data_IF_381301286021
#
_entry.id   IF_381301286021
#
_cell.length_a   1.000
_cell.length_b   1.000
_cell.length_c   1.000
_cell.angle_alpha   90.00
_cell.angle_beta   90.00
_cell.angle_gamma   90.00
#
_symmetry.space_group_name_H-M   'P 1'
#
loop_
_entity.id
_entity.type
_entity.pdbx_description
1 polymer ?
#
# COMPACT_ATOMS: atom_id res chain seq x y z
N UNK A 1 -9.31 5.43 0.80
CA UNK A 1 -9.51 4.14 1.69
C UNK A 1 -9.87 5.23 3.25
N UNK A 2 -10.81 4.95 3.86
CA UNK A 2 -10.91 5.55 5.51
C UNK A 2 -10.38 4.55 6.44
N UNK A 3 -9.66 5.66 7.55
CA UNK A 3 -8.85 4.93 8.60
C UNK A 3 -9.88 4.96 9.17
N UNK A 4 -10.11 3.19 10.13
CA UNK A 4 -10.50 3.11 11.54
C UNK A 4 -9.72 2.83 12.66
N UNK A 5 -9.89 3.44 13.67
CA UNK A 5 -9.00 3.21 14.87
C UNK A 5 -9.83 2.34 16.29
N UNK A 6 -8.78 1.04 15.85
CA UNK A 6 -9.40 0.26 17.20
C UNK A 6 -8.61 -0.14 18.05
N UNK A 7 -7.21 -0.14 17.67
CA UNK A 7 -6.18 -0.01 19.02
C UNK A 7 -6.16 -1.67 19.68
N UNK A 8 -6.37 -2.68 18.65
CA UNK A 8 -6.08 -3.87 18.77
C UNK A 8 -4.85 -4.48 18.21
N UNK A 9 -3.96 -5.18 18.53
CA UNK A 9 -3.36 -6.02 18.30
C UNK A 9 -3.25 -7.51 18.63
N UNK A 10 -3.22 -8.09 17.24
CA UNK A 10 -3.17 -9.48 17.45
C UNK A 10 -1.71 -10.45 17.21
N UNK A 11 -1.73 -11.28 17.78
CA UNK A 11 -0.63 -11.96 17.60
C UNK A 11 -1.10 -13.23 17.87
N UNK A 12 -0.36 -14.33 17.23
CA UNK A 12 -0.65 -15.91 16.79
C UNK A 12 0.38 -16.84 16.44
N UNK A 13 0.52 -18.00 17.30
CA UNK A 13 1.68 -19.05 16.53
C UNK A 13 0.92 -19.71 15.29
N UNK A 14 -0.52 -19.39 15.13
CA UNK A 14 -1.41 -20.17 14.16
C UNK A 14 -1.80 -18.88 12.80
N UNK A 15 -1.03 -19.60 11.81
CA UNK A 15 -1.49 -18.04 10.72
C UNK A 15 -2.71 -18.05 10.16
N UNK A 16 -3.64 -19.25 10.27
CA UNK A 16 -5.01 -19.33 10.46
C UNK A 16 -5.83 -18.83 11.02
N UNK A 17 -5.73 -19.14 12.49
CA UNK A 17 -6.00 -18.77 13.65
C UNK A 17 -6.26 -17.23 13.90
N UNK A 18 -5.16 -16.77 13.73
CA UNK A 18 -4.96 -15.08 13.28
C UNK A 18 -5.75 -14.32 12.67
N UNK A 19 -5.96 -14.95 10.88
CA UNK A 19 -6.84 -14.30 9.60
C UNK A 19 -8.34 -14.68 10.75
N UNK A 20 -8.52 -15.81 11.18
CA UNK A 20 -10.20 -15.91 11.62
C UNK A 20 -10.70 -14.96 12.36
N UNK A 21 -9.77 -15.15 13.60
CA UNK A 21 -9.53 -14.07 14.66
C UNK A 21 -10.45 -12.18 14.09
N UNK A 22 -9.74 -12.11 13.37
CA UNK A 22 -9.89 -10.79 12.80
C UNK A 22 -10.50 -10.34 11.98
N UNK A 23 -11.14 -11.55 11.30
CA UNK A 23 -12.08 -11.75 10.14
C UNK A 23 -13.40 -11.26 11.23
N UNK A 24 -13.61 -12.17 11.98
CA UNK A 24 -14.60 -12.38 13.10
C UNK A 24 -14.58 -10.86 13.71
N UNK A 25 -13.64 -10.07 14.33
CA UNK A 25 -13.56 -9.11 14.88
C UNK A 25 -13.77 -7.88 13.84
N UNK A 26 -13.89 -7.86 12.40
CA UNK A 26 -14.48 -6.85 11.18
C UNK A 26 -15.62 -7.72 11.07
N UNK A 27 -16.32 -8.42 11.21
CA UNK A 27 -17.75 -8.87 10.98
C UNK A 27 -17.99 -9.45 9.98
N UNK A 28 -16.96 -10.22 9.74
CA UNK A 28 -17.31 -11.75 8.53
C UNK A 28 -16.84 -12.60 9.46
N UNK A 29 -17.68 -14.09 8.59
CA UNK A 29 -17.62 -15.11 8.81
C UNK A 29 -15.96 -15.63 8.47
N UNK A 30 -15.38 -16.46 9.09
CA UNK A 30 -14.13 -16.39 8.72
C UNK A 30 -14.25 -17.97 7.66
N UNK A 31 -15.22 -18.84 7.80
CA UNK A 31 -15.14 -19.76 6.60
C UNK A 31 -15.95 -19.58 5.64
N UNK A 32 -16.80 -18.69 5.59
CA UNK A 32 -16.63 -18.47 4.20
C UNK A 32 -15.85 -17.68 3.42
N UNK A 33 -14.85 -16.65 4.29
CA UNK A 33 -13.48 -16.38 3.35
C UNK A 33 -13.04 -17.77 2.61
N UNK A 34 -12.71 -17.70 1.42
CA UNK A 34 -11.98 -18.90 0.88
C UNK A 34 -10.86 -19.49 1.24
N UNK A 35 -9.86 -18.32 1.32
CA UNK A 35 -8.64 -18.97 1.78
C UNK A 35 -8.23 -19.03 3.23
N UNK A 36 -9.33 -18.71 4.40
CA UNK A 36 -8.98 -19.08 5.87
C UNK A 36 -9.83 -20.18 5.65
N UNK A 37 -10.66 -20.80 4.63
CA UNK A 37 -11.51 -22.04 4.79
C UNK A 37 -10.26 -23.23 4.41
N UNK A 38 -10.28 -22.80 3.13
CA UNK A 38 -9.05 -23.73 2.23
C UNK A 38 -8.08 -24.18 3.49
N UNK A 39 -7.51 -23.42 3.79
CA UNK A 39 -6.22 -23.51 4.81
C UNK A 39 -6.73 -24.30 6.17
N UNK A 40 -7.78 -23.81 6.63
CA UNK A 40 -8.08 -24.90 7.86
C UNK A 40 -8.85 -26.54 7.31
N UNK A 41 -9.34 -26.18 5.97
CA UNK A 41 -9.76 -27.78 5.87
C UNK A 41 -8.44 -28.55 5.17
N UNK A 42 -7.48 -27.70 4.80
CA UNK A 42 -5.82 -28.66 4.24
C UNK A 42 -5.14 -28.77 5.83
N UNK A 43 -5.78 -28.37 6.70
CA UNK A 43 -5.41 -28.52 8.27
C UNK A 43 -3.99 -27.86 8.40
N UNK A 44 -3.61 -26.58 7.96
CA UNK A 44 -2.79 -25.85 8.26
C UNK A 44 -3.01 -25.06 9.16
N UNK A 45 -3.78 -24.87 9.79
CA UNK A 45 -3.96 -24.17 11.14
C UNK A 45 -6.12 -23.92 11.27
N UNK A 46 -6.27 -23.71 12.09
CA UNK A 46 -7.37 -23.31 12.70
C UNK A 46 -7.60 -22.03 11.81
N UNK A 47 -9.04 -22.28 11.53
CA UNK A 47 -10.33 -21.08 10.31
C UNK A 47 -11.09 -20.99 11.57
N UNK A 48 -11.83 -22.13 12.50
CA UNK A 48 -13.29 -21.81 13.15
C UNK A 48 -12.77 -21.23 15.00
N UNK A 49 -13.33 -20.37 14.46
CA UNK A 49 -12.99 -19.70 15.95
C UNK A 49 -13.41 -20.14 17.43
N UNK A 50 -14.55 -20.59 17.32
CA UNK A 50 -14.92 -21.64 18.77
C UNK A 50 -14.03 -22.60 19.21
N UNK A 51 -12.75 -23.31 18.42
CA UNK A 51 -11.75 -23.93 18.53
C UNK A 51 -10.27 -23.27 18.27
N UNK A 52 -9.83 -21.98 18.82
CA UNK A 52 -9.08 -21.01 19.26
C UNK A 52 -9.19 -20.91 20.09
N UNK A 53 -7.70 -21.32 20.95
CA UNK A 53 -7.99 -20.06 22.27
C UNK A 53 -6.88 -18.88 22.97
N UNK A 54 -7.92 -17.84 23.04
CA UNK A 54 -7.93 -16.44 22.98
C UNK A 54 -6.74 -16.70 24.51
N UNK A 55 -5.51 -16.00 24.53
CA UNK A 55 -4.43 -16.12 25.81
C UNK A 55 -4.35 -14.59 26.16
N UNK A 56 -4.77 -13.82 25.24
CA UNK A 56 -4.95 -12.49 25.71
C UNK A 56 -6.30 -11.71 26.23
N UNK A 57 -6.54 -10.55 25.64
CA UNK A 57 -7.82 -10.18 26.29
C UNK A 57 -9.34 -10.63 25.45
N UNK A 58 -10.16 -11.18 25.80
CA UNK A 58 -11.25 -12.01 25.03
C UNK A 58 -12.10 -11.09 25.32
N UNK A 59 -12.29 -9.66 25.92
CA UNK A 59 -13.20 -8.73 25.90
C UNK A 59 -13.15 -8.00 24.15
N UNK A 60 -11.46 -7.67 24.04
CA UNK A 60 -11.02 -7.18 23.19
C UNK A 60 -11.78 -8.28 22.08
N UNK A 61 -11.46 -9.09 21.98
CA UNK A 61 -11.39 -10.53 21.27
C UNK A 61 -13.21 -10.43 20.64
N UNK A 62 -14.02 -10.47 21.25
CA UNK A 62 -15.43 -10.66 21.43
C UNK A 62 -16.08 -9.46 20.69
N UNK A 63 -15.26 -8.69 20.34
CA UNK A 63 -15.45 -6.73 19.46
C UNK A 63 -16.25 -7.29 18.00
N UNK A 64 -16.96 -6.76 18.08
CA UNK A 64 -17.76 -7.07 16.10
C UNK A 64 -18.13 -5.43 15.72
N UNK A 65 -17.15 -5.58 15.04
CA UNK A 65 -16.86 -3.91 14.40
C UNK A 65 -17.92 -3.71 12.90
N UNK A 66 -18.65 -4.68 12.29
CA UNK A 66 -19.97 -4.61 11.66
C UNK A 66 -19.09 -3.82 10.45
N UNK A 67 -18.21 -3.84 10.03
CA UNK A 67 -17.47 -3.56 8.39
C UNK A 67 -18.50 -4.41 8.03
N UNK A 68 -18.51 -3.18 6.59
CA UNK A 68 -19.22 -3.71 5.09
C UNK A 68 -18.23 -4.33 3.90
N UNK A 69 -18.28 -5.87 3.58
CA UNK A 69 -17.62 -6.21 2.72
C UNK A 69 -16.89 -5.41 1.62
N UNK A 70 -15.94 -5.58 0.64
CA UNK A 70 -15.31 -4.50 -0.23
C UNK A 70 -16.66 -4.39 -1.11
N UNK A 71 -17.06 -5.16 -1.53
CA UNK A 71 -18.50 -4.79 -2.40
C UNK A 71 -19.48 -4.39 -2.32
N UNK A 72 -19.78 -3.90 -1.22
CA UNK A 72 -20.87 -3.33 -0.85
C UNK A 72 -20.95 -1.47 -1.93
N UNK A 73 -20.10 -1.23 -1.31
CA UNK A 73 -20.12 0.78 -2.04
C UNK A 73 -18.67 0.46 -2.69
N UNK A 74 -18.39 -0.07 -3.78
CA UNK A 74 -17.30 -0.20 -4.69
C UNK A 74 -17.78 1.05 -5.54
N UNK A 75 -16.53 1.80 -5.43
CA UNK A 75 -15.54 3.26 -6.12
C UNK A 75 -16.25 3.18 -7.75
N UNK A 76 -16.37 3.86 -8.61
CA UNK A 76 -16.06 3.82 -10.08
C UNK A 76 -14.47 3.11 -9.96
N UNK A 77 -13.63 3.68 -9.18
CA UNK A 77 -12.18 3.27 -9.82
C UNK A 77 -12.22 1.61 -9.31
N UNK A 78 -12.75 1.29 -7.81
CA UNK A 78 -12.85 0.32 -7.74
C UNK A 78 -13.25 -0.68 -8.42
N UNK A 79 -14.34 -0.32 -8.88
CA UNK A 79 -15.32 -1.30 -9.91
C UNK A 79 -14.43 -1.51 -11.03
N UNK A 80 -13.58 -0.79 -11.54
CA UNK A 80 -12.76 -1.00 -12.63
C UNK A 80 -11.41 -1.46 -12.51
N UNK A 81 -10.84 -1.21 -11.64
CA UNK A 81 -9.65 -2.21 -10.93
C UNK A 81 -10.05 -3.71 -10.81
N UNK A 82 -11.74 -3.77 -10.37
CA UNK A 82 -11.62 -5.01 -10.52
C UNK A 82 -12.08 -5.74 -11.76
N UNK A 83 -12.73 -5.12 -12.40
CA UNK A 83 -12.76 -5.96 -14.20
C UNK A 83 -11.34 -5.67 -14.63
N UNK A 84 -10.36 -5.45 -14.11
CA UNK A 84 -9.33 -5.26 -15.08
C UNK A 84 -8.73 -6.50 -14.51
N UNK A 85 -8.12 -6.66 -12.95
CA UNK A 85 -7.77 -7.88 -12.22
C UNK A 85 -8.38 -9.35 -12.00
N UNK A 86 -9.81 -9.17 -12.13
CA UNK A 86 -10.79 -10.65 -11.83
C UNK A 86 -11.92 -10.49 -13.37
N UNK A 87 -11.84 -9.95 -14.21
CA UNK A 87 -11.96 -9.49 -15.40
C UNK A 87 -11.63 -9.77 -16.88
N UNK A 88 -12.52 -9.88 -17.76
CA UNK A 88 -12.20 -9.72 -19.46
C UNK A 88 -11.37 -8.84 -19.78
N UNK A 89 -10.85 -7.89 -19.11
CA UNK A 89 -9.95 -6.79 -19.13
C UNK A 89 -8.66 -6.80 -18.69
N UNK A 90 -7.86 -8.24 -18.43
CA UNK A 90 -7.06 -8.36 -17.18
C UNK A 90 -6.38 -8.62 -18.58
N UNK A 91 -6.36 -9.55 -19.73
CA UNK A 91 -5.67 -9.87 -20.64
C UNK A 91 -5.12 -9.04 -21.60
N UNK A 92 -5.98 -7.91 -21.92
CA UNK A 92 -5.46 -6.81 -22.98
C UNK A 92 -5.10 -6.03 -22.16
N UNK A 93 -4.76 -5.56 -20.95
CA UNK A 93 -4.16 -4.55 -19.91
C UNK A 93 -2.80 -5.07 -19.68
N UNK A 94 -2.69 -6.58 -19.44
CA UNK A 94 -1.38 -7.12 -19.23
C UNK A 94 -0.81 -7.15 -20.95
N UNK A 95 -1.23 -7.48 -21.74
CA UNK A 95 -0.61 -7.11 -22.82
C UNK A 95 -0.30 -5.45 -23.14
N UNK A 96 -0.83 -4.82 -22.70
CA UNK A 96 -0.30 -3.26 -22.77
C UNK A 96 0.65 -3.13 -21.55
N UNK A 97 0.68 -3.57 -20.54
CA UNK A 97 1.82 -3.64 -19.91
C UNK A 97 3.38 -4.30 -20.24
N UNK A 98 2.93 -5.09 -20.79
CA UNK A 98 4.33 -6.02 -21.25
C UNK A 98 4.70 -5.19 -22.34
N UNK A 99 4.58 -3.88 -23.06
CA UNK A 99 4.77 -3.64 -24.19
C UNK A 99 5.42 -1.41 -23.76
N UNK A 100 6.15 -0.77 -25.18
CA UNK A 100 6.16 0.51 -24.60
C UNK A 100 5.07 1.23 -24.14
N UNK A 101 4.21 0.88 -23.75
CA UNK A 101 2.66 1.12 -22.93
C UNK A 101 2.66 1.25 -21.19
N UNK A 102 4.05 -0.14 -20.68
CA UNK A 102 4.01 0.01 -19.50
C UNK A 102 4.37 1.43 -18.65
N UNK A 103 4.73 2.52 -19.63
CA UNK A 103 5.14 3.45 -18.71
C UNK A 103 3.52 4.46 -18.58
N UNK A 104 2.64 4.25 -19.06
CA UNK A 104 1.43 4.92 -19.16
C UNK A 104 0.39 4.80 -17.75
N UNK A 105 1.52 2.89 -17.56
CA UNK A 105 0.33 2.61 -16.16
C UNK A 105 0.92 3.71 -14.82
N UNK A 106 2.38 3.98 -14.31
CA UNK A 106 2.75 4.98 -13.83
C UNK A 106 2.32 6.05 -13.84
N UNK A 107 2.17 6.66 -14.88
CA UNK A 107 1.64 8.09 -15.19
C UNK A 107 -0.06 7.75 -14.71
N UNK A 108 -0.73 6.80 -15.36
CA UNK A 108 -2.11 6.89 -14.71
C UNK A 108 -1.89 7.05 -12.95
N UNK A 109 -1.32 6.09 -12.19
CA UNK A 109 -0.95 5.93 -11.05
C UNK A 109 -0.60 7.48 -10.25
N UNK A 110 0.58 7.88 -10.73
CA UNK A 110 1.08 9.03 -10.15
C UNK A 110 -0.53 10.26 -10.85
N UNK A 111 -0.90 10.41 -11.64
CA UNK A 111 -2.20 11.51 -11.96
C UNK A 111 -3.41 11.16 -10.96
N UNK A 112 -3.57 9.93 -10.66
CA UNK A 112 -4.86 9.37 -9.89
C UNK A 112 -4.35 9.89 -8.45
N UNK A 113 -3.40 9.10 -8.13
CA UNK A 113 -3.22 9.71 -6.55
C UNK A 113 -2.55 10.55 -6.11
N UNK A 114 -1.73 11.10 -6.82
CA UNK A 114 -1.37 12.66 -6.13
C UNK A 114 -1.51 13.64 -6.92
N UNK A 115 -2.11 13.91 -7.82
CA UNK A 115 -2.91 14.75 -8.19
C UNK A 115 -4.38 15.08 -8.13
N UNK A 116 -5.12 13.79 -8.18
CA UNK A 116 -6.78 14.07 -8.01
C UNK A 116 -7.13 13.44 -6.46
N UNK A 117 -7.02 12.10 -5.97
CA UNK A 117 -7.05 11.60 -5.06
C UNK A 117 -6.48 12.53 -3.71
N UNK A 118 -5.25 12.74 -3.65
CA UNK A 118 -4.73 13.40 -2.32
C UNK A 118 -4.91 14.71 -2.10
N UNK A 119 -5.18 15.48 -3.15
CA UNK A 119 -5.88 17.07 -2.94
C UNK A 119 -7.39 16.83 -3.10
N UNK A 120 -8.20 16.00 -3.71
CA UNK A 120 -9.42 16.03 -2.89
C UNK A 120 -10.16 15.73 -1.64
N UNK A 121 -8.86 14.75 -1.29
CA UNK A 121 -9.48 13.78 -0.07
C UNK A 121 -8.58 14.48 0.98
N UNK A 122 -8.28 15.78 1.23
CA UNK A 122 -7.75 16.20 2.65
C UNK A 122 -8.39 16.19 3.46
N UNK A 123 -9.66 15.78 3.81
CA UNK A 123 -10.55 15.98 4.51
C UNK A 123 -10.45 15.02 5.63
N UNK A 124 -10.42 14.06 4.79
CA UNK A 124 -9.90 11.92 5.16
C UNK A 124 -8.30 12.05 6.37
N UNK A 125 -7.71 12.98 5.20
CA UNK A 125 -5.94 13.09 5.91
C UNK A 125 -5.90 13.73 6.88
N UNK A 126 -6.50 14.96 6.94
CA UNK A 126 -6.76 15.61 8.53
C UNK A 126 -7.23 14.95 8.81
N UNK A 127 -8.42 14.20 9.22
CA UNK A 127 -8.99 13.67 10.56
C UNK A 127 -8.14 12.45 10.66
N UNK A 128 -7.40 11.61 10.05
CA UNK A 128 -6.68 10.24 10.65
C UNK A 128 -5.00 11.26 11.28
N UNK A 129 -4.64 12.39 10.66
CA UNK A 129 -3.46 13.55 11.31
C UNK A 129 -4.09 13.95 12.86
N UNK A 130 -5.12 14.18 12.62
CA UNK A 130 -6.38 14.53 14.41
C UNK A 130 -6.39 13.49 15.09
N UNK A 131 -6.34 12.04 14.91
CA UNK A 131 -6.52 10.82 15.71
C UNK A 131 -5.22 10.53 16.46
N UNK A 132 -5.54 9.73 17.55
CA UNK A 132 -4.42 9.63 18.70
C UNK A 132 -3.02 8.78 18.16
N UNK A 133 -3.41 8.47 16.86
CA UNK A 133 -2.19 7.70 16.35
C UNK A 133 -1.81 9.03 15.47
N UNK A 134 -1.91 9.79 14.57
CA UNK A 134 -1.77 10.72 13.98
C UNK A 134 -0.78 11.95 14.99
N UNK A 135 -1.50 11.94 16.12
CA UNK A 135 -0.83 13.44 16.98
C UNK A 135 0.58 12.28 17.98
N UNK A 136 0.41 10.83 18.03
CA UNK A 136 2.04 10.42 18.57
C UNK A 136 3.00 10.17 17.95
N UNK A 137 2.82 10.22 16.30
CA UNK A 137 3.14 9.82 15.36
C UNK A 137 3.72 11.67 15.57
N UNK A 138 2.98 12.64 15.41
CA UNK A 138 3.71 13.62 15.56
C UNK A 138 4.82 14.01 16.59
N UNK A 139 4.36 13.79 17.73
CA UNK A 139 5.37 13.67 18.79
C UNK A 139 6.29 12.28 19.10
N UNK A 140 6.25 11.72 18.17
CA UNK A 140 7.18 10.72 18.46
C UNK A 140 8.79 10.52 18.39
N UNK A 141 9.46 11.98 18.85
CA UNK A 141 11.03 11.19 19.30
C UNK A 141 11.17 11.81 20.31
N UNK A 142 9.99 12.40 21.09
CA UNK A 142 9.63 12.54 22.63
C UNK A 142 9.13 11.86 22.71
N UNK A 143 8.22 10.75 22.67
CA UNK A 143 7.41 9.84 22.60
C UNK A 143 7.85 8.50 23.05
N UNK A 144 8.87 8.38 22.05
CA UNK A 144 9.08 6.94 21.75
C UNK A 144 9.70 6.23 23.07
N UNK A 145 9.14 5.26 23.27
CA UNK A 145 9.71 4.05 24.63
C UNK A 145 10.92 3.68 24.04
N UNK A 146 12.18 3.06 25.01
CA UNK A 146 13.26 2.39 24.98
C UNK A 146 13.23 1.24 23.99
N UNK A 147 13.30 0.64 23.29
CA UNK A 147 13.18 -0.64 22.62
C UNK A 147 13.07 -1.94 23.49
N UNK A 148 13.81 -1.86 24.48
CA UNK A 148 14.25 -2.88 25.96
C UNK A 148 12.95 -2.35 27.01
N UNK A 149 12.34 -1.45 26.71
CA UNK A 149 11.24 -1.30 27.89
C UNK A 149 9.75 -2.00 27.49
N UNK A 150 9.91 -2.98 28.54
CA UNK A 150 8.92 -4.29 28.40
C UNK A 150 7.60 -3.64 29.55
N UNK A 151 7.95 -3.07 30.10
CA UNK A 151 6.77 -2.65 31.47
C UNK A 151 6.04 -1.63 31.23
N UNK A 152 6.18 -0.52 30.19
CA UNK A 152 5.57 0.39 30.04
C UNK A 152 4.46 0.08 29.30
N UNK A 153 3.17 0.10 29.78
CA UNK A 153 1.70 0.08 28.82
C UNK A 153 1.04 0.22 27.99
N UNK A 154 1.81 1.61 27.60
CA UNK A 154 1.47 2.10 26.41
C UNK A 154 1.59 3.39 26.85
N UNK A 155 0.77 4.40 25.88
CA UNK A 155 0.65 5.51 25.85
C UNK A 155 -0.83 6.62 26.31
N UNK A 156 -0.80 7.15 27.95
CA UNK A 156 -1.70 7.40 28.28
C UNK A 156 -2.03 9.12 27.73
N UNK A 157 -1.36 9.95 27.62
CA UNK A 157 -1.26 10.62 26.48
C UNK A 157 -0.27 10.60 24.99
N UNK A 158 -0.79 11.38 23.98
CA UNK A 158 -0.43 11.00 22.36
C UNK A 158 0.26 12.23 21.92
N UNK A 159 0.49 13.43 23.05
CA UNK A 159 0.78 14.39 22.83
C UNK A 159 -0.43 15.64 21.90
N UNK A 160 -0.36 17.02 22.30
CA UNK A 160 -0.62 18.30 22.00
C UNK A 160 -1.10 18.68 20.92
N UNK A 161 -0.09 18.10 19.71
CA UNK A 161 -0.38 18.60 18.39
C UNK A 161 -0.44 17.48 16.94
N UNK A 162 -1.91 18.15 16.58
CA UNK A 162 -1.63 17.58 15.32
C UNK A 162 -0.44 18.34 14.37
N UNK A 163 -0.21 17.23 13.64
CA UNK A 163 0.61 17.81 12.35
C UNK A 163 0.08 18.60 11.59
N UNK A 164 0.58 19.90 11.14
CA UNK A 164 -0.46 20.80 10.61
C UNK A 164 0.34 20.42 8.76
N UNK A 165 -0.41 20.14 7.97
CA UNK A 165 0.38 19.91 6.53
C UNK A 165 0.26 21.11 5.97
N UNK A 166 1.50 21.57 5.46
CA UNK A 166 1.77 22.83 4.50
C UNK A 166 0.84 22.55 3.53
N UNK A 167 -0.29 23.70 3.70
CA UNK A 167 -0.71 24.07 2.04
C UNK A 167 0.62 24.09 1.11
N UNK A 168 0.18 23.19 0.11
CA UNK A 168 1.08 23.06 -1.03
C UNK A 168 0.25 23.07 -2.23
N UNK A 169 -0.20 23.94 -3.22
CA UNK A 169 -1.03 24.21 -3.56
C UNK A 169 -0.35 23.66 -5.45
N UNK A 170 -0.34 24.13 -6.43
CA UNK A 170 -0.38 23.47 -8.00
C UNK A 170 1.81 23.06 -7.96
N UNK A 171 2.84 23.46 -6.62
CA UNK A 171 3.75 23.03 -6.40
C UNK A 171 3.35 21.37 -6.80
N UNK A 172 2.83 20.74 -6.19
CA UNK A 172 3.08 19.26 -5.71
C UNK A 172 2.64 18.63 -7.11
N UNK A 173 1.67 19.07 -7.71
CA UNK A 173 1.45 18.69 -9.01
C UNK A 173 2.81 18.91 -10.13
N UNK A 174 3.72 20.08 -10.20
CA UNK A 174 4.68 20.59 -11.09
C UNK A 174 5.64 19.27 -10.36
N UNK A 175 5.79 19.34 -9.36
CA UNK A 175 6.70 17.93 -8.56
C UNK A 175 6.21 16.62 -9.43
N UNK A 176 5.12 16.67 -8.96
CA UNK A 176 4.94 15.25 -9.32
C UNK A 176 4.53 14.98 -10.67
N UNK A 177 4.78 15.63 -11.54
CA UNK A 177 4.59 15.84 -12.98
C UNK A 177 5.87 15.69 -13.91
N UNK A 178 7.44 16.64 -13.05
CA UNK A 178 8.67 16.11 -12.77
C UNK A 178 9.60 15.00 -12.39
N UNK A 179 8.21 14.31 -11.74
CA UNK A 179 9.16 13.19 -11.31
C UNK A 179 8.94 12.29 -12.03
N UNK A 180 7.42 12.45 -12.25
CA UNK A 180 6.63 11.32 -14.06
C UNK A 180 7.84 11.35 -15.09
N UNK A 181 8.05 12.34 -15.48
CA UNK A 181 9.01 13.28 -16.75
C UNK A 181 10.24 12.41 -16.38
N UNK A 182 10.82 12.15 -15.04
CA UNK A 182 12.42 11.63 -14.91
C UNK A 182 12.19 10.03 -14.74
N UNK A 183 11.17 9.20 -14.28
CA UNK A 183 11.12 7.97 -14.41
C UNK A 183 11.04 7.48 -15.74
N UNK A 184 10.02 8.26 -16.70
CA UNK A 184 9.72 8.07 -18.08
C UNK A 184 10.76 7.96 -18.72
N UNK A 185 11.86 9.02 -18.65
CA UNK A 185 13.31 9.31 -19.50
C UNK A 185 14.47 8.09 -18.94
N UNK A 186 14.25 7.83 -17.31
CA UNK A 186 15.02 6.41 -16.71
C UNK A 186 14.59 5.31 -17.14
N UNK A 187 13.16 4.80 -17.41
CA UNK A 187 12.31 3.91 -17.89
C UNK A 187 13.45 3.10 -18.90
N UNK A 188 13.25 1.44 -18.54
CA UNK A 188 14.93 0.80 -19.05
C UNK A 188 14.48 0.80 -20.87
N UNK A 189 12.79 0.78 -20.89
CA UNK A 189 12.20 0.70 -22.29
C UNK A 189 13.03 1.74 -22.83
N UNK A 190 12.89 2.84 -22.67
CA UNK A 190 13.36 4.09 -23.64
C UNK A 190 14.83 3.99 -23.16
N UNK A 191 15.08 4.09 -22.31
CA UNK A 191 16.99 3.55 -21.70
C UNK A 191 17.31 3.07 -23.08
N UNK A 192 17.26 1.87 -23.15
CA UNK A 192 17.63 0.82 -24.01
C UNK A 192 17.65 1.19 -25.25
N UNK A 193 16.12 2.15 -25.80
CA UNK A 193 16.20 2.30 -27.11
C UNK A 193 17.35 3.78 -27.36
N UNK A 194 17.86 4.65 -26.41
CA UNK A 194 18.47 5.04 -26.30
C UNK A 194 19.83 4.75 -26.61
N UNK A 195 20.44 3.67 -25.91
CA UNK A 195 21.65 3.17 -26.09
C UNK A 195 21.73 2.54 -27.46
N UNK A 196 20.78 1.84 -27.77
CA UNK A 196 20.78 1.30 -29.50
C UNK A 196 20.59 2.72 -30.47
N UNK A 197 20.64 4.02 -30.48
CA UNK A 197 20.64 4.91 -31.00
C UNK A 197 21.98 5.76 -31.23
N UNK A 198 23.05 5.28 -30.44
CA UNK A 198 24.17 5.77 -30.53
C UNK A 198 25.20 4.79 -31.19
N UNK A 199 25.01 4.74 -32.59
CA UNK A 199 25.93 4.14 -33.23
C UNK A 199 27.29 4.79 -32.90
N UNK A 200 28.81 4.14 -32.90
CA UNK A 200 29.99 5.01 -32.83
C UNK A 200 30.67 5.75 -32.22
N UNK A 201 31.09 4.78 -31.24
CA UNK A 201 32.70 5.26 -30.79
C UNK A 201 33.69 4.52 -30.41
N UNK A 202 33.62 3.12 -31.36
CA UNK A 202 35.07 2.59 -31.34
C UNK A 202 35.70 2.74 -32.77
N UNK A 203 36.63 3.12 -32.88
CA UNK A 203 37.87 2.99 -34.75
C UNK A 203 37.79 3.82 -35.48
N UNK A 204 38.72 4.66 -35.90
CA UNK A 204 39.76 4.16 -36.65
C UNK A 204 40.92 5.46 -36.66
N UNK A 205 42.01 4.59 -36.59
CA UNK A 205 42.90 5.66 -36.75
C UNK A 205 44.86 4.34 -36.45
N UNK A 206 44.34 3.49 -37.35
CA UNK A 206 45.30 2.90 -37.85
C UNK A 206 45.68 3.04 -39.61
N UNK A 207 46.24 4.22 -39.45
CA UNK A 207 47.38 4.41 -40.83
C UNK A 207 48.93 3.85 -40.30
N UNK A 208 49.09 3.06 -41.13
CA UNK A 208 50.37 2.43 -41.00
C UNK A 208 51.24 2.95 -42.61
N UNK A 209 52.39 2.87 -42.81
CA UNK A 209 53.48 2.77 -43.65
C UNK A 209 53.81 4.10 -44.48
N UNK A 210 54.87 4.53 -43.86
CA UNK A 210 56.48 4.68 -44.91
C UNK A 210 57.55 3.72 -44.48
N UNK A 211 57.38 3.38 -45.63
CA UNK A 211 59.35 2.42 -45.78
C UNK A 211 59.74 3.25 -46.21
N UNK A 212 61.24 3.79 -45.69
CA UNK A 212 62.28 3.45 -46.11
C UNK A 212 63.50 4.30 -46.06
#
# INVERSE_FOLDING_TARGET
MIPHVKNVILASADQVAIDAVAARMMGFDPLRIKYIRLAHDAGLGCGDVRNIEIAGDPSAAEENWRFEGPFAHMTFASRMQHRIYWGPLKSMLEWSLKTVLAPWAYAASVLYHDTFWYPTHQKVIRDALASDWGRLFADWESLQLSPDDLETPGWSEVGGGAVRLRRTGFGYLLKSLALLAGCLKEAPEFAARRRRRRPGAVRSSAEGDQRK
#
